data_IF_318769542025
#
_entry.id   IF_318769542025
#
_cell.length_a   1.000
_cell.length_b   1.000
_cell.length_c   1.000
_cell.angle_alpha   90.00
_cell.angle_beta   90.00
_cell.angle_gamma   90.00
#
_symmetry.space_group_name_H-M   'P 1'
#
loop_
_entity.id
_entity.type
_entity.pdbx_description
1 polymer ?
#
# COMPACT_ATOMS: atom_id res chain seq x y z
N UNK A 1 -16.94 -0.89 -8.27
CA UNK A 1 -15.80 -1.56 -7.73
C UNK A 1 -15.22 -2.12 -9.16
N UNK A 2 -14.52 -2.76 -9.85
CA UNK A 2 -13.60 -3.57 -10.87
C UNK A 2 -13.95 -4.97 -10.08
N UNK A 3 -14.71 -5.62 -10.62
CA UNK A 3 -14.57 -6.95 -9.97
C UNK A 3 -13.70 -7.96 -9.62
N UNK A 4 -12.22 -7.20 -10.09
CA UNK A 4 -11.01 -7.74 -10.19
C UNK A 4 -10.41 -7.53 -8.86
N UNK A 5 -10.47 -6.66 -8.12
CA UNK A 5 -9.71 -6.34 -6.79
C UNK A 5 -10.39 -6.85 -5.78
N UNK A 6 -11.65 -7.64 -6.01
CA UNK A 6 -12.62 -8.15 -5.39
C UNK A 6 -12.12 -9.30 -4.89
N UNK A 7 -12.31 -9.82 -6.37
CA UNK A 7 -11.97 -11.55 -6.20
C UNK A 7 -10.71 -11.67 -6.12
N UNK A 8 -9.60 -11.07 -5.97
CA UNK A 8 -8.13 -11.79 -6.27
C UNK A 8 -7.44 -10.33 -5.34
N UNK A 9 -7.57 -10.26 -3.89
CA UNK A 9 -7.70 -9.02 -2.87
C UNK A 9 -5.86 -9.69 -2.74
N UNK A 10 -5.42 -11.47 -2.58
CA UNK A 10 -4.66 -11.59 -2.13
C UNK A 10 -3.47 -11.57 -2.68
N UNK A 11 -3.55 -12.02 -4.05
CA UNK A 11 -2.56 -12.03 -5.40
C UNK A 11 -2.33 -10.81 -5.69
N UNK A 12 -3.00 -9.90 -5.95
CA UNK A 12 -3.12 -8.54 -5.99
C UNK A 12 -1.74 -7.86 -5.01
N UNK A 13 -2.23 -7.87 -3.67
CA UNK A 13 -1.37 -7.97 -2.59
C UNK A 13 -0.13 -8.48 -3.09
N UNK A 14 0.23 -9.55 -3.26
CA UNK A 14 1.31 -10.68 -3.38
C UNK A 14 2.20 -9.63 -4.54
N UNK A 15 1.49 -8.95 -5.13
CA UNK A 15 2.05 -8.99 -6.76
C UNK A 15 2.74 -7.58 -6.48
N UNK A 16 1.99 -6.76 -6.04
CA UNK A 16 2.97 -5.43 -5.15
C UNK A 16 4.06 -5.76 -4.35
N UNK A 17 3.79 -6.53 -3.07
CA UNK A 17 5.03 -6.53 -2.66
C UNK A 17 5.89 -7.49 -3.17
N UNK A 18 6.32 -8.00 -4.11
CA UNK A 18 7.51 -8.55 -5.02
C UNK A 18 7.84 -7.43 -5.79
N UNK A 19 7.04 -6.51 -6.38
CA UNK A 19 7.22 -5.26 -6.91
C UNK A 19 8.34 -4.11 -6.35
N UNK A 20 7.44 -3.89 -4.90
CA UNK A 20 8.78 -3.54 -4.03
C UNK A 20 9.90 -4.25 -3.50
N UNK A 21 9.72 -5.73 -4.07
CA UNK A 21 11.77 -6.53 -3.31
C UNK A 21 11.18 -6.53 -1.98
N UNK A 22 10.34 -6.54 -1.19
CA UNK A 22 9.99 -6.87 0.31
C UNK A 22 9.15 -8.06 0.54
N UNK A 23 9.04 -8.99 1.06
CA UNK A 23 7.88 -9.93 1.60
C UNK A 23 6.54 -8.94 1.79
N UNK A 24 5.62 -9.77 1.54
CA UNK A 24 4.06 -9.43 1.73
C UNK A 24 4.42 -9.16 3.31
N UNK A 25 3.84 -8.06 4.13
CA UNK A 25 3.48 -7.83 5.41
C UNK A 25 3.08 -8.26 6.04
N UNK A 26 3.28 -9.53 7.30
CA UNK A 26 2.41 -9.76 8.31
C UNK A 26 1.38 -8.75 8.41
N UNK A 27 -0.07 -9.63 8.81
CA UNK A 27 -1.10 -8.73 9.17
C UNK A 27 -1.05 -7.70 10.63
N UNK A 28 -1.34 -6.65 10.44
CA UNK A 28 -1.26 -5.58 10.99
C UNK A 28 -1.71 -5.74 12.16
N UNK A 29 -1.17 -5.82 13.72
CA UNK A 29 -1.46 -5.97 14.56
C UNK A 29 -0.58 -4.62 15.84
N UNK A 30 -1.71 -4.47 17.10
CA UNK A 30 -0.69 -3.75 18.15
C UNK A 30 0.59 -3.74 17.89
N UNK A 31 0.71 -4.47 18.22
CA UNK A 31 2.42 -5.17 18.44
C UNK A 31 3.26 -4.78 17.28
N UNK A 32 3.09 -4.25 15.96
CA UNK A 32 3.68 -3.80 15.02
C UNK A 32 3.30 -2.62 14.55
N UNK A 33 2.47 -1.58 15.04
CA UNK A 33 2.10 -0.60 15.35
C UNK A 33 0.87 -0.70 14.39
N UNK A 34 -0.03 -1.33 13.73
CA UNK A 34 -0.89 -1.51 13.42
C UNK A 34 -0.43 -1.65 11.36
N UNK A 35 0.89 -1.56 11.61
CA UNK A 35 1.62 -0.91 9.72
C UNK A 35 3.09 -1.43 10.29
N UNK A 36 3.06 -2.96 9.98
CA UNK A 36 4.01 -4.11 10.40
C UNK A 36 5.24 -3.99 8.79
N UNK A 37 5.46 -3.06 8.33
CA UNK A 37 6.48 -3.60 7.28
C UNK A 37 5.87 -2.56 5.66
N UNK A 38 7.00 -2.72 4.82
CA UNK A 38 6.60 -2.48 3.86
C UNK A 38 5.78 -3.45 3.29
N UNK A 39 4.96 -3.18 2.06
CA UNK A 39 4.00 -3.68 1.16
C UNK A 39 2.55 -3.79 1.19
N UNK A 40 1.75 -4.46 0.47
CA UNK A 40 0.19 -4.18 0.48
C UNK A 40 -0.66 -4.91 1.56
N UNK A 41 -1.48 -4.48 1.76
CA UNK A 41 -2.72 -5.23 2.63
C UNK A 41 -4.20 -4.26 2.42
N UNK A 42 -4.95 -5.20 3.29
CA UNK A 42 -6.50 -4.57 2.84
C UNK A 42 -6.62 -3.55 4.30
N UNK A 43 -7.54 -2.43 4.51
CA UNK A 43 -7.92 -2.51 5.86
C UNK A 43 -9.30 -2.30 5.69
N UNK A 44 -10.10 -3.50 7.03
CA UNK A 44 -11.31 -3.44 6.53
C UNK A 44 -12.10 -2.11 7.20
N UNK A 45 -11.35 -0.96 8.36
CA UNK A 45 -11.83 -0.31 9.13
C UNK A 45 -12.13 1.08 8.03
N UNK A 46 -10.80 1.39 7.51
CA UNK A 46 -10.89 2.56 6.15
C UNK A 46 -11.62 1.74 4.78
N UNK A 47 -12.21 0.54 4.69
CA UNK A 47 -12.16 0.19 3.08
C UNK A 47 -10.78 0.18 2.30
N UNK A 48 -9.52 0.58 2.57
CA UNK A 48 -9.21 0.86 2.07
C UNK A 48 -7.51 -0.18 1.86
N UNK A 49 -7.22 -0.22 0.54
CA UNK A 49 -5.49 -0.81 0.56
C UNK A 49 -4.23 0.36 0.78
N UNK A 50 -3.65 -0.18 1.61
CA UNK A 50 -2.74 0.16 1.67
C UNK A 50 -1.17 -0.06 1.20
N UNK A 51 -0.29 0.00 0.80
CA UNK A 51 1.11 0.20 0.31
C UNK A 51 2.19 0.94 0.46
N UNK A 52 2.85 0.70 1.96
CA UNK A 52 4.01 1.32 2.58
C UNK A 52 5.23 0.69 1.25
N UNK A 53 6.31 1.86 0.68
CA UNK A 53 6.83 1.83 -0.22
C UNK A 53 8.33 2.39 0.49
N UNK A 54 9.61 2.35 0.05
CA UNK A 54 10.59 3.13 0.55
C UNK A 54 10.92 4.91 -0.09
N UNK A 55 11.36 5.59 0.35
CA UNK A 55 11.43 6.84 -0.21
C UNK A 55 12.22 6.89 -0.96
N UNK A 56 13.02 6.53 -1.25
CA UNK A 56 13.80 6.06 -2.83
C UNK A 56 13.21 5.40 -4.19
N UNK A 57 12.15 5.08 -3.87
CA UNK A 57 11.46 4.05 -4.93
C UNK A 57 10.04 4.62 -5.34
N UNK A 58 10.35 5.64 -5.69
CA UNK A 58 8.97 6.95 -6.01
C UNK A 58 8.10 6.45 -6.96
N UNK A 59 8.98 5.85 -8.01
CA UNK A 59 8.51 5.08 -9.35
C UNK A 59 7.63 3.80 -8.98
N UNK A 60 8.11 3.19 -7.82
CA UNK A 60 7.05 1.71 -7.32
C UNK A 60 5.99 2.24 -6.74
N UNK A 61 6.06 3.86 -5.87
CA UNK A 61 4.75 4.12 -5.49
C UNK A 61 3.62 4.69 -6.77
N UNK A 62 4.00 4.98 -7.63
CA UNK A 62 3.69 6.14 -8.60
C UNK A 62 3.14 4.15 -9.48
N UNK A 63 3.98 3.23 -9.49
CA UNK A 63 3.40 2.08 -10.55
C UNK A 63 2.27 1.22 -9.71
N UNK A 64 2.33 1.02 -8.53
CA UNK A 64 1.61 1.25 -7.74
C UNK A 64 -0.01 1.53 -7.22
N UNK A 65 0.30 2.97 -7.46
CA UNK A 65 -1.15 4.01 -7.29
C UNK A 65 -1.39 3.43 -8.90
N UNK A 66 -0.87 3.71 -10.10
CA UNK A 66 -1.34 3.75 -11.28
C UNK A 66 -1.94 2.19 -11.32
N UNK A 67 -1.53 1.10 -10.89
CA UNK A 67 -2.35 -0.64 -10.72
C UNK A 67 -3.80 -0.43 -9.83
N UNK A 68 -3.78 0.10 -9.43
CA UNK A 68 -5.01 -0.10 -8.83
C UNK A 68 -6.19 1.40 -9.08
N UNK A 69 -5.70 2.27 -9.96
CA UNK A 69 -6.50 2.79 -11.18
C UNK A 69 -6.80 2.32 -12.14
N UNK A 70 -5.99 1.19 -12.54
CA UNK A 70 -6.59 0.31 -13.47
C UNK A 70 -7.66 -0.82 -12.82
N UNK A 71 -7.02 -1.18 -12.05
CA UNK A 71 -7.91 -2.14 -10.97
C UNK A 71 -9.32 -1.26 -10.77
N UNK A 72 -9.69 0.05 -11.03
CA UNK A 72 -10.72 0.79 -10.95
C UNK A 72 -11.04 1.41 -9.57
N UNK A 73 -9.60 1.90 -9.15
CA UNK A 73 -10.25 2.49 -7.69
C UNK A 73 -9.60 3.87 -8.07
N UNK A 74 -10.93 4.66 -7.60
CA UNK A 74 -11.03 6.22 -8.29
C UNK A 74 -10.13 7.15 -7.26
N UNK A 75 -10.07 6.93 -5.97
CA UNK A 75 -9.41 7.43 -4.94
C UNK A 75 -8.32 6.94 -4.34
N UNK A 76 -7.36 6.98 -5.50
CA UNK A 76 -5.67 6.94 -5.08
C UNK A 76 -5.01 8.19 -4.55
N UNK A 77 -4.22 7.90 -3.90
CA UNK A 77 -3.28 8.78 -3.51
C UNK A 77 -2.01 8.42 -2.74
N UNK A 78 -1.12 9.36 -2.98
CA UNK A 78 0.55 8.74 -2.38
C UNK A 78 1.15 9.82 -1.14
N UNK A 79 1.45 9.66 -0.05
CA UNK A 79 1.31 10.46 0.82
C UNK A 79 2.98 9.80 1.70
N UNK A 80 3.38 10.56 2.75
CA UNK A 80 4.08 10.21 3.56
C UNK A 80 3.71 9.39 4.35
N UNK A 81 4.28 8.15 4.88
CA UNK A 81 3.58 6.92 5.74
C UNK A 81 3.16 7.57 7.31
N UNK A 82 2.24 7.81 7.81
CA UNK A 82 1.74 8.26 8.81
C UNK A 82 1.84 10.00 8.96
N UNK A 83 2.79 10.64 7.70
CA UNK A 83 2.56 12.31 7.61
C UNK A 83 4.02 12.56 8.22
N UNK A 84 4.63 11.13 7.87
CA UNK A 84 6.23 11.43 8.18
C UNK A 84 6.92 11.47 7.37
N UNK A 85 7.66 12.70 6.93
CA UNK A 85 8.76 13.09 6.26
C UNK A 85 10.24 12.46 6.54
N UNK A 86 11.01 11.97 5.73
CA UNK A 86 12.67 11.04 5.61
C UNK A 86 13.18 11.41 6.36
N UNK A 87 13.27 12.97 6.96
CA UNK A 87 14.00 13.73 7.41
C UNK A 87 13.46 13.86 8.87
N UNK A 88 12.42 13.17 9.49
CA UNK A 88 11.81 13.37 10.54
C UNK A 88 11.84 11.15 10.97
N UNK A 89 13.07 10.40 10.13
CA UNK A 89 13.14 9.42 10.49
C UNK A 89 11.69 8.83 10.02
N UNK A 90 10.38 9.10 9.27
CA UNK A 90 9.68 8.51 8.11
C UNK A 90 9.75 7.36 7.47
N UNK A 91 8.84 6.30 7.74
CA UNK A 91 9.53 5.23 7.07
C UNK A 91 9.35 4.23 5.52
N UNK A 92 8.56 5.59 4.86
CA UNK A 92 8.41 6.02 3.44
C UNK A 92 7.29 6.35 3.14
N UNK A 93 6.82 6.27 1.69
CA UNK A 93 5.57 7.03 0.79
C UNK A 93 4.48 5.89 0.96
N UNK A 94 3.53 6.00 1.32
CA UNK A 94 2.47 5.34 0.84
C UNK A 94 1.27 5.68 0.02
N UNK A 95 0.55 4.80 -0.65
CA UNK A 95 -0.06 4.21 -1.46
C UNK A 95 -1.34 3.91 -0.72
N UNK A 96 -2.45 4.62 -0.86
CA UNK A 96 -4.07 4.64 -0.07
C UNK A 96 -5.25 4.66 -1.56
N UNK A 97 -5.95 3.61 -1.74
CA UNK A 97 -6.39 3.30 -2.55
C UNK A 97 -7.84 3.04 -2.00
N UNK A 98 -8.75 3.99 -1.39
CA UNK A 98 -9.78 4.30 -0.86
C UNK A 98 -11.14 3.27 -1.71
N UNK A 99 -12.16 2.28 -1.45
CA UNK A 99 -13.07 1.86 -1.86
C UNK A 99 -14.50 2.03 -1.37
#
# INVERSE_FOLDING_TARGET
>A
MSENLVQFPEAFAQRISKMIGFEPPVSGTAANGWFGGYGCRWCAASRAWFTVVPFDQLQVAEKVAQMFREAGVLDVRINNEGGVSQEDDGKGLQVSAYV
#
